data_IF_266925300441
#
_entry.id   IF_266925300441
#
_cell.length_a   1.000
_cell.length_b   1.000
_cell.length_c   1.000
_cell.angle_alpha   90.00
_cell.angle_beta   90.00
_cell.angle_gamma   90.00
#
_symmetry.space_group_name_H-M   'P 1'
#
loop_
_entity.id
_entity.type
_entity.pdbx_description
1 polymer ?
#
# COMPACT_ATOMS: atom_id res chain seq x y z
N UNK A 1 16.74 6.17 19.46
CA UNK A 1 15.41 6.34 19.28
C UNK A 1 14.90 7.32 19.53
N UNK A 2 15.32 7.92 20.98
CA UNK A 2 14.72 8.81 21.74
C UNK A 2 14.50 10.61 21.51
N UNK A 3 15.06 10.54 20.27
CA UNK A 3 15.04 11.97 19.79
C UNK A 3 13.99 11.94 18.52
N UNK A 4 13.36 10.76 17.94
CA UNK A 4 11.93 11.02 16.99
C UNK A 4 10.92 10.74 17.76
N UNK A 5 9.86 12.07 18.16
CA UNK A 5 8.65 12.04 18.40
C UNK A 5 7.71 11.17 18.18
N UNK A 6 6.61 10.70 18.88
CA UNK A 6 5.73 9.12 18.83
C UNK A 6 5.05 9.36 17.12
N UNK A 7 4.81 10.93 17.03
CA UNK A 7 3.75 11.24 15.81
C UNK A 7 4.66 10.80 14.69
N UNK A 8 5.99 11.43 14.56
CA UNK A 8 7.28 11.03 13.50
C UNK A 8 7.47 9.86 13.24
N UNK A 9 7.12 8.41 14.38
CA UNK A 9 7.37 7.09 14.36
C UNK A 9 5.92 6.67 13.74
N UNK A 10 4.99 6.71 14.11
CA UNK A 10 3.83 6.60 13.47
C UNK A 10 3.54 6.75 12.05
N UNK A 11 4.40 8.11 11.76
CA UNK A 11 4.22 8.45 10.61
C UNK A 11 5.12 7.47 9.73
N UNK A 12 6.58 7.07 10.16
CA UNK A 12 7.47 6.57 9.94
C UNK A 12 6.92 5.15 9.16
N UNK A 13 6.56 4.46 10.66
CA UNK A 13 5.46 3.00 10.64
C UNK A 13 4.87 2.72 9.66
N UNK A 14 3.79 4.14 9.60
CA UNK A 14 2.88 4.15 8.27
C UNK A 14 3.76 3.76 6.96
N UNK A 15 4.44 4.54 6.69
CA UNK A 15 4.93 4.73 5.40
C UNK A 15 6.01 3.14 4.90
N UNK A 16 5.71 2.16 5.96
CA UNK A 16 6.51 0.74 5.77
C UNK A 16 5.83 -0.06 4.52
N UNK A 17 4.54 0.17 4.87
CA UNK A 17 3.68 0.03 3.71
C UNK A 17 4.02 0.20 2.27
N UNK A 18 4.34 1.36 1.84
CA UNK A 18 4.99 1.66 0.73
C UNK A 18 6.09 1.22 0.47
N UNK A 19 7.34 0.38 1.25
CA UNK A 19 8.36 -0.43 0.80
C UNK A 19 8.35 -1.48 0.68
N UNK A 20 6.78 -2.39 1.07
CA UNK A 20 6.41 -3.41 0.42
C UNK A 20 6.50 -4.77 2.30
N UNK A 21 7.15 -3.82 3.22
CA UNK A 21 7.19 -4.25 4.85
C UNK A 21 5.68 -4.39 5.01
N UNK A 22 6.22 -5.40 5.99
CA UNK A 22 4.82 -6.47 6.76
C UNK A 22 4.23 -5.39 8.14
N UNK A 23 5.19 -4.80 8.47
CA UNK A 23 5.05 -3.84 9.74
C UNK A 23 6.56 -3.20 9.97
N UNK A 24 6.22 -1.57 10.64
CA UNK A 24 7.06 -1.01 10.86
C UNK A 24 6.76 -0.49 12.48
N UNK A 25 8.05 -1.25 12.94
CA UNK A 25 7.82 -1.13 14.57
C UNK A 25 9.06 -0.46 15.33
N UNK A 26 8.50 0.35 16.41
CA UNK A 26 9.33 1.01 17.13
C UNK A 26 9.98 0.43 18.42
N UNK A 27 11.09 0.26 19.10
CA UNK A 27 10.85 0.06 20.33
C UNK A 27 10.42 0.78 21.26
N UNK A 28 10.01 -0.15 22.90
CA UNK A 28 9.23 0.70 23.20
C UNK A 28 10.38 1.37 24.26
N UNK A 29 10.29 2.82 24.14
CA UNK A 29 11.15 3.51 25.28
C UNK A 29 10.63 4.55 25.89
N UNK A 30 11.34 5.27 26.79
CA UNK A 30 11.06 6.92 27.74
C UNK A 30 9.57 7.60 27.08
N UNK A 31 9.90 7.70 25.81
CA UNK A 31 9.63 8.53 24.67
C UNK A 31 8.20 7.80 24.41
N UNK A 32 7.92 6.67 24.01
CA UNK A 32 6.40 5.77 24.18
C UNK A 32 5.71 5.46 25.75
N UNK A 33 6.76 5.98 26.69
CA UNK A 33 6.26 5.35 27.54
C UNK A 33 5.25 7.16 28.50
N UNK A 34 6.38 7.67 27.99
CA UNK A 34 5.15 8.79 28.29
C UNK A 34 3.81 9.58 27.45
N UNK A 35 4.02 8.87 26.08
CA UNK A 35 2.96 9.67 25.19
C UNK A 35 1.51 8.80 26.06
N UNK A 36 1.78 7.12 26.12
CA UNK A 36 1.04 6.20 26.42
C UNK A 36 0.36 6.93 27.99
N UNK A 37 1.30 7.44 28.75
CA UNK A 37 0.52 7.85 29.99
C UNK A 37 0.03 9.33 29.89
N UNK A 38 -0.14 9.89 28.95
CA UNK A 38 -0.23 11.48 28.48
C UNK A 38 -1.98 10.36 27.56
N UNK A 39 -1.78 9.75 26.86
CA UNK A 39 -2.83 9.54 26.25
C UNK A 39 -3.78 8.55 27.52
N UNK A 40 -3.90 8.14 28.55
CA UNK A 40 -4.42 7.20 29.36
C UNK A 40 -5.00 8.43 30.23
N UNK A 41 -4.41 9.35 30.65
CA UNK A 41 -5.04 10.92 31.26
C UNK A 41 -6.08 11.04 30.30
N UNK A 42 -5.91 12.02 29.13
CA UNK A 42 -6.61 12.39 28.05
C UNK A 42 -7.93 11.32 28.06
N UNK A 43 -7.92 10.06 27.66
CA UNK A 43 -8.61 8.93 27.92
C UNK A 43 -9.49 8.77 29.19
N UNK A 44 -9.08 9.12 30.61
CA UNK A 44 -9.62 9.23 31.24
C UNK A 44 -10.31 10.46 31.68
N UNK A 45 -10.08 11.73 31.06
CA UNK A 45 -10.83 12.99 31.57
C UNK A 45 -11.99 13.37 30.72
N UNK A 46 -12.34 12.39 29.70
CA UNK A 46 -13.50 12.02 28.62
C UNK A 46 -14.07 10.70 29.04
N UNK A 47 -15.80 11.11 29.62
CA UNK A 47 -15.92 9.66 29.86
C UNK A 47 -16.38 8.71 28.93
N UNK A 48 -16.72 9.41 27.92
CA UNK A 48 -17.13 8.86 26.32
C UNK A 48 -15.81 7.84 25.69
N UNK A 49 -14.90 8.44 25.88
CA UNK A 49 -13.48 7.67 25.18
C UNK A 49 -13.56 6.59 25.07
N UNK A 50 -13.52 6.04 23.95
CA UNK A 50 -13.50 4.23 23.61
C UNK A 50 -12.19 3.80 23.71
N UNK A 51 -10.91 4.46 24.33
CA UNK A 51 -10.24 3.74 24.49
C UNK A 51 -10.27 3.61 26.34
N UNK A 52 -11.04 4.69 26.90
CA UNK A 52 -10.61 4.45 28.45
C UNK A 52 -10.58 3.25 29.05
N UNK A 53 -11.09 2.36 28.73
CA UNK A 53 -10.86 1.01 29.60
C UNK A 53 -9.69 -0.21 28.93
N UNK A 54 -9.20 0.98 27.62
CA UNK A 54 -8.11 -0.50 26.91
C UNK A 54 -6.63 0.47 27.25
N UNK A 55 -6.65 2.05 27.37
CA UNK A 55 -5.34 2.63 27.68
C UNK A 55 -5.60 3.43 29.26
N UNK A 56 -4.64 2.45 30.11
CA UNK A 56 -4.70 2.96 31.38
C UNK A 56 -3.56 2.85 32.26
N UNK A 57 -2.82 3.76 32.99
CA UNK A 57 -1.94 3.81 33.90
C UNK A 57 -1.45 2.63 34.27
N UNK A 58 -2.56 2.03 34.88
CA UNK A 58 -2.70 0.21 35.16
C UNK A 58 -1.62 -0.97 34.31
N UNK A 59 -2.88 -0.62 33.22
CA UNK A 59 -2.11 -1.57 32.14
C UNK A 59 -0.37 -1.27 31.30
N UNK A 60 -0.05 0.67 31.78
CA UNK A 60 1.04 0.63 30.98
C UNK A 60 2.25 0.49 31.96
N UNK A 61 1.70 0.04 33.09
CA UNK A 61 2.72 0.07 34.20
C UNK A 61 2.90 -1.63 33.80
N UNK A 62 2.09 -2.17 33.88
CA UNK A 62 2.20 -3.93 33.48
C UNK A 62 3.11 -3.75 32.15
N UNK A 63 2.68 -3.33 31.17
CA UNK A 63 3.65 -3.56 30.05
C UNK A 63 4.92 -3.24 30.12
N UNK A 64 5.48 -2.11 30.92
CA UNK A 64 6.64 -1.73 30.96
C UNK A 64 7.11 -2.61 32.15
N UNK A 65 6.57 -3.04 33.24
CA UNK A 65 7.10 -4.59 33.58
C UNK A 65 7.84 -5.48 33.60
N UNK A 66 7.39 -5.30 31.83
CA UNK A 66 7.59 -7.05 31.04
C UNK A 66 8.17 -6.39 29.68
N UNK A 67 8.86 -5.74 29.07
CA UNK A 67 9.35 -5.43 27.77
C UNK A 67 9.64 -6.62 27.19
N UNK A 68 9.14 -5.99 25.96
CA UNK A 68 9.63 -7.50 24.60
C UNK A 68 10.27 -6.91 24.16
N UNK A 69 11.63 -8.00 24.04
CA UNK A 69 12.69 -7.57 23.34
C UNK A 69 12.66 -8.71 22.12
N UNK A 70 13.42 -8.34 21.57
CA UNK A 70 13.90 -8.84 19.87
C UNK A 70 14.59 -10.29 20.62
N UNK A 71 14.42 -11.73 19.64
CA UNK A 71 15.06 -12.92 20.02
C UNK A 71 16.65 -13.13 19.68
N UNK A 72 17.27 -13.56 20.54
CA UNK A 72 18.74 -13.42 20.59
C UNK A 72 19.20 -13.98 19.71
N UNK A 73 18.84 -14.47 17.93
CA UNK A 73 19.52 -14.59 17.59
C UNK A 73 18.71 -13.90 15.83
N UNK A 74 17.84 -12.80 16.03
CA UNK A 74 17.43 -11.50 15.43
C UNK A 74 18.75 -11.24 14.41
N UNK A 75 18.25 -10.87 13.33
CA UNK A 75 19.30 -10.18 12.62
C UNK A 75 19.43 -9.13 11.43
N UNK A 76 19.40 -8.30 11.20
CA UNK A 76 19.31 -7.16 10.34
C UNK A 76 19.71 -7.57 8.81
N UNK A 77 18.07 -7.74 8.22
CA UNK A 77 18.25 -8.01 6.54
C UNK A 77 19.13 -7.39 6.00
N UNK A 78 18.96 -5.83 6.22
CA UNK A 78 18.89 -4.68 5.67
C UNK A 78 18.99 -3.53 6.58
N UNK A 79 19.72 -2.40 6.39
CA UNK A 79 19.78 -0.66 6.83
C UNK A 79 19.07 -0.41 5.83
N UNK A 80 18.30 0.87 5.91
CA UNK A 80 17.70 1.64 5.43
C UNK A 80 18.06 3.02 6.06
N UNK A 81 18.46 3.82 5.24
CA UNK A 81 19.11 5.10 5.73
C UNK A 81 17.45 6.30 4.53
N UNK A 82 16.87 6.59 5.52
CA UNK A 82 14.83 7.19 4.59
C UNK A 82 15.46 8.63 5.14
N UNK A 83 15.10 9.24 4.12
CA UNK A 83 14.65 11.19 4.04
C UNK A 83 12.90 10.71 3.53
N UNK A 84 12.22 11.26 4.72
CA UNK A 84 11.13 10.98 4.39
C UNK A 84 9.59 12.06 4.66
N UNK A 85 9.07 11.98 3.75
CA UNK A 85 8.28 13.41 3.28
C UNK A 85 6.58 13.24 2.44
N UNK A 86 5.54 12.87 2.75
CA UNK A 86 3.90 12.70 3.10
C UNK A 86 2.83 13.54 3.24
N UNK A 87 1.99 12.53 3.40
CA UNK A 87 0.31 12.96 3.43
C UNK A 87 -0.23 12.08 4.45
N UNK A 88 -1.33 12.31 4.94
CA UNK A 88 -2.40 11.00 6.26
C UNK A 88 -1.74 10.63 7.45
N UNK A 89 -0.31 10.41 7.13
CA UNK A 89 0.95 10.39 8.17
C UNK A 89 1.20 11.44 8.61
N UNK A 90 0.67 12.62 7.88
CA UNK A 90 1.16 14.24 8.55
C UNK A 90 -0.31 15.19 8.57
N UNK A 91 -1.21 14.75 9.36
CA UNK A 91 -2.71 15.43 9.62
C UNK A 91 -2.83 15.35 10.99
N UNK A 92 -2.03 15.42 11.96
CA UNK A 92 -2.01 15.04 12.73
C UNK A 92 -2.26 17.10 13.26
N UNK A 93 -2.37 17.55 15.05
CA UNK A 93 -2.08 18.77 14.72
C UNK A 93 -0.88 19.36 14.69
N UNK A 94 0.35 18.68 15.50
CA UNK A 94 1.67 18.82 15.20
C UNK A 94 1.98 19.21 14.04
N UNK A 95 1.36 18.56 13.01
CA UNK A 95 1.86 18.42 11.40
C UNK A 95 1.19 19.74 10.91
N UNK A 96 -0.62 20.03 11.20
CA UNK A 96 -0.39 21.46 10.92
C UNK A 96 -0.19 22.33 11.46
N UNK A 97 0.30 22.46 12.55
CA UNK A 97 1.17 23.53 13.60
C UNK A 97 2.31 23.97 12.24
N UNK A 98 2.67 22.66 12.86
CA UNK A 98 4.35 22.27 11.51
C UNK A 98 4.41 24.11 10.09
N UNK A 99 2.74 23.16 9.53
CA UNK A 99 2.42 23.77 7.82
C UNK A 99 2.32 25.63 8.04
N UNK A 100 1.69 25.62 9.69
CA UNK A 100 1.25 27.01 10.30
C UNK A 100 2.07 27.85 10.83
N UNK A 101 3.06 27.31 11.00
CA UNK A 101 5.02 28.18 11.63
C UNK A 101 5.36 28.78 10.16
N UNK A 102 5.81 27.95 9.19
CA UNK A 102 5.67 28.63 7.89
C UNK A 102 4.67 30.02 7.24
N UNK A 103 3.54 30.01 7.76
CA UNK A 103 2.78 30.98 7.29
C UNK A 103 2.99 31.72 8.43
N UNK A 104 3.11 31.88 9.73
CA UNK A 104 3.34 32.82 10.83
C UNK A 104 4.36 33.62 10.20
N UNK A 105 5.60 32.59 9.85
CA UNK A 105 7.49 33.07 9.19
C UNK A 105 6.93 33.97 8.24
N UNK A 106 6.03 33.81 7.60
CA UNK A 106 5.78 34.87 6.51
C UNK A 106 5.36 36.14 6.83
N UNK A 107 4.22 35.97 7.52
CA UNK A 107 3.53 37.17 7.98
C UNK A 107 4.31 38.14 9.17
N UNK A 108 5.65 37.17 10.01
CA UNK A 108 6.31 38.68 10.30
C UNK A 108 7.01 39.38 9.97
N UNK A 109 7.18 38.59 8.57
CA UNK A 109 8.19 39.79 7.77
C UNK A 109 7.11 40.07 6.73
N UNK A 110 5.93 39.96 6.60
CA UNK A 110 5.14 41.17 5.91
C UNK A 110 4.24 41.67 7.01
N UNK A 111 5.02 42.51 7.95
CA UNK A 111 4.12 43.40 8.79
C UNK A 111 3.37 42.44 9.56
N UNK A 112 2.77 41.52 10.00
CA UNK A 112 1.99 40.74 10.76
C UNK A 112 0.81 40.02 9.55
N UNK A 113 1.08 40.49 8.41
CA UNK A 113 -0.28 39.54 8.10
C UNK A 113 -0.33 38.34 7.11
N UNK A 114 -0.84 37.76 7.61
CA UNK A 114 -0.78 36.17 6.93
C UNK A 114 -0.76 35.94 5.44
N UNK A 115 -0.04 35.85 4.67
CA UNK A 115 0.18 35.99 3.16
C UNK A 115 -1.03 34.69 2.40
N UNK A 116 -1.57 35.22 1.51
CA UNK A 116 -2.20 34.08 0.75
C UNK A 116 -1.66 33.70 -0.16
N UNK A 117 -2.36 32.25 -0.37
CA UNK A 117 -1.20 31.20 -1.31
C UNK A 117 -1.57 31.86 -2.25
N UNK A 118 -0.92 31.69 -3.68
CA UNK A 118 -0.92 32.25 -4.83
C UNK A 118 -1.99 31.44 -5.47
N UNK A 119 -2.64 32.14 -6.20
CA UNK A 119 -3.65 32.11 -7.16
C UNK A 119 -3.84 30.99 -7.88
N UNK A 120 -2.94 30.24 -8.47
CA UNK A 120 -2.18 29.26 -9.30
C UNK A 120 -2.11 27.97 -8.37
N UNK A 121 -1.89 27.59 -7.18
CA UNK A 121 -2.14 26.57 -6.30
C UNK A 121 -3.54 26.37 -5.64
N UNK A 122 -4.00 25.30 -5.58
CA UNK A 122 -4.88 25.01 -4.91
C UNK A 122 -4.56 24.03 -3.63
N UNK A 123 -4.29 24.70 -2.67
CA UNK A 123 -4.35 24.36 -0.83
C UNK A 123 -5.25 23.20 -0.53
N UNK A 124 -5.16 22.11 0.03
CA UNK A 124 -6.23 21.65 0.51
C UNK A 124 -5.74 21.18 2.03
N UNK A 125 -6.47 21.25 2.92
CA UNK A 125 -7.01 20.88 4.19
C UNK A 125 -7.42 19.89 5.02
N UNK A 126 -7.13 18.66 5.53
CA UNK A 126 -7.47 17.56 6.51
C UNK A 126 -6.86 17.25 7.52
N UNK A 127 -7.80 17.07 8.95
CA UNK A 127 -7.31 16.28 9.97
C UNK A 127 -7.53 14.53 9.90
N UNK A 128 -6.05 14.36 10.22
CA UNK A 128 -6.77 12.72 10.76
C UNK A 128 -8.11 12.60 11.43
N UNK A 129 -8.27 13.54 12.66
CA UNK A 129 -9.56 13.09 12.90
C UNK A 129 -9.99 14.04 14.10
N UNK A 130 -11.16 14.05 14.33
CA UNK A 130 -12.26 15.09 14.44
C UNK A 130 -11.68 16.01 15.53
N UNK A 131 -11.09 15.04 16.20
CA UNK A 131 -9.80 15.77 17.79
C UNK A 131 -8.94 15.85 17.16
N UNK A 132 -8.04 16.02 16.36
CA UNK A 132 -7.18 16.27 15.63
C UNK A 132 -7.86 17.73 15.06
N UNK A 133 -8.51 18.03 14.42
CA UNK A 133 -9.40 19.04 13.87
C UNK A 133 -9.45 19.91 15.21
N UNK A 134 -9.91 19.55 15.57
CA UNK A 134 -11.10 20.48 17.24
C UNK A 134 -9.68 21.11 17.75
N UNK A 135 -8.91 20.60 18.23
CA UNK A 135 -7.35 21.12 18.52
C UNK A 135 -6.57 21.87 17.87
N UNK A 136 -6.57 21.92 16.41
CA UNK A 136 -6.31 22.91 15.41
C UNK A 136 -7.10 23.92 15.14
N UNK A 137 -8.27 23.72 15.56
CA UNK A 137 -9.46 24.90 15.58
C UNK A 137 -9.01 25.39 16.80
N UNK A 138 -9.22 24.73 17.84
CA UNK A 138 -8.49 25.51 19.40
C UNK A 138 -7.60 26.54 19.45
N UNK A 139 -6.99 25.61 18.49
CA UNK A 139 -5.24 26.50 18.88
C UNK A 139 -5.02 27.80 17.79
N UNK A 140 -6.32 27.71 16.75
CA UNK A 140 -6.47 28.97 16.07
C UNK A 140 -5.32 28.67 14.56
N UNK A 141 -4.61 27.32 14.74
CA UNK A 141 -3.69 26.99 13.32
C UNK A 141 -4.62 27.04 12.68
N UNK A 142 -6.47 26.03 12.39
CA UNK A 142 -6.93 25.89 11.62
C UNK A 142 -7.35 26.79 10.29
N UNK A 143 -7.77 27.83 11.41
CA UNK A 143 -8.16 29.15 10.60
C UNK A 143 -7.07 29.76 10.19
N UNK A 144 -6.40 30.11 10.41
CA UNK A 144 -5.01 30.38 9.68
C UNK A 144 -4.53 29.75 8.54
N UNK A 145 -4.38 28.64 8.34
CA UNK A 145 -4.94 28.26 6.92
C UNK A 145 -5.94 28.25 6.07
N UNK A 146 -7.10 28.48 6.49
CA UNK A 146 -8.67 29.02 5.85
C UNK A 146 -8.26 30.42 5.18
N UNK A 147 -7.79 31.18 6.10
CA UNK A 147 -7.56 32.65 6.00
C UNK A 147 -6.20 32.95 4.96
N UNK A 148 -5.51 31.95 4.98
CA UNK A 148 -4.62 31.79 3.40
C UNK A 148 -4.93 31.59 2.27
N UNK A 149 -6.47 30.96 2.40
CA UNK A 149 -7.07 30.63 1.07
C UNK A 149 -7.05 28.64 0.99
N UNK A 150 -6.77 27.92 2.00
CA UNK A 150 -6.93 26.65 2.07
C UNK A 150 -8.10 26.04 2.05
N UNK A 151 -8.61 24.95 1.18
CA UNK A 151 -9.51 24.71 1.13
C UNK A 151 -10.07 23.28 2.30
N UNK A 152 -11.20 23.05 2.88
CA UNK A 152 -11.13 21.88 3.64
C UNK A 152 -11.80 20.75 2.96
N UNK A 153 -11.15 20.25 2.54
CA UNK A 153 -11.54 18.73 1.57
C UNK A 153 -12.11 18.74 0.30
N UNK A 154 -11.20 18.37 -0.84
CA UNK A 154 -11.99 17.85 -2.01
C UNK A 154 -11.41 17.03 -2.80
N UNK A 155 -11.73 16.12 -3.54
CA UNK A 155 -11.27 15.22 -4.44
C UNK A 155 -9.80 15.52 -5.45
N UNK A 156 -8.69 14.62 -5.45
CA UNK A 156 -7.77 14.96 -6.45
C UNK A 156 -8.24 14.41 -7.78
N UNK A 157 -7.82 15.13 -8.87
CA UNK A 157 -7.40 14.55 -10.22
C UNK A 157 -7.15 13.49 -10.80
N UNK A 158 -7.16 12.71 -11.62
CA UNK A 158 -6.29 11.76 -12.44
C UNK A 158 -5.27 12.65 -13.21
N UNK A 159 -5.32 13.33 -13.71
CA UNK A 159 -4.30 14.19 -14.43
C UNK A 159 -3.06 14.70 -13.61
N UNK A 160 -3.37 14.63 -12.21
CA UNK A 160 -2.08 15.62 -11.60
C UNK A 160 -1.55 14.81 -10.96
N UNK A 161 -0.14 15.59 -11.45
CA UNK A 161 1.19 15.22 -10.92
C UNK A 161 1.25 15.42 -9.65
N UNK A 162 1.50 14.24 -8.63
CA UNK A 162 1.64 14.12 -7.21
C UNK A 162 3.04 14.33 -6.97
N UNK A 163 3.19 15.09 -5.44
CA UNK A 163 4.52 14.94 -5.40
C UNK A 163 3.83 15.24 -3.77
N UNK A 164 4.88 14.01 -2.82
CA UNK A 164 4.55 14.25 -1.46
C UNK A 164 5.56 15.00 -0.70
N UNK A 165 5.17 15.73 0.33
CA UNK A 165 5.94 17.05 0.64
C UNK A 165 5.48 16.87 1.99
N UNK A 166 6.51 17.33 2.66
CA UNK A 166 6.54 17.86 4.60
C UNK A 166 5.37 18.61 4.46
N UNK A 167 4.53 19.07 5.80
CA UNK A 167 3.55 20.10 5.45
C UNK A 167 4.46 21.68 5.30
N UNK A 168 5.40 21.93 5.98
CA UNK A 168 6.25 22.69 5.84
C UNK A 168 6.79 22.85 4.42
N UNK A 169 6.75 22.22 3.30
CA UNK A 169 7.69 22.24 1.98
C UNK A 169 6.24 22.44 1.51
N UNK A 170 5.34 21.49 1.48
CA UNK A 170 3.82 21.95 1.24
C UNK A 170 3.69 23.35 1.18
N UNK A 171 3.45 23.88 2.66
CA UNK A 171 3.10 25.50 2.99
C UNK A 171 3.99 26.50 2.05
N UNK A 172 5.57 26.40 2.21
CA UNK A 172 6.30 27.31 1.75
C UNK A 172 5.94 26.69 -0.06
N UNK A 173 5.72 25.92 -0.67
CA UNK A 173 5.78 25.52 -2.03
C UNK A 173 4.29 26.46 -2.11
N UNK A 174 3.29 26.48 -1.57
CA UNK A 174 1.95 27.27 -1.48
C UNK A 174 1.84 28.20 -1.68
N UNK A 175 3.29 29.08 -0.75
CA UNK A 175 2.98 30.30 -0.49
C UNK A 175 4.26 30.94 -1.90
N UNK A 176 4.98 29.94 -2.55
CA UNK A 176 5.92 30.82 -4.07
C UNK A 176 4.68 30.17 -5.45
N UNK A 177 4.36 29.27 -4.94
CA UNK A 177 3.69 28.97 -6.30
C UNK A 177 4.34 28.00 -7.04
N UNK A 178 5.70 27.21 -6.42
CA UNK A 178 6.67 26.29 -7.05
C UNK A 178 6.68 25.27 -5.89
N UNK A 179 7.36 24.01 -6.59
CA UNK A 179 7.94 23.34 -5.22
C UNK A 179 9.16 24.33 -4.54
N UNK A 180 8.90 24.02 -3.27
CA UNK A 180 10.50 24.72 -2.47
C UNK A 180 9.94 24.40 -1.10
N UNK A 181 11.48 24.34 -0.43
CA UNK A 181 11.56 24.18 0.98
C UNK A 181 11.22 25.50 2.21
N UNK A 182 11.03 25.17 2.97
CA UNK A 182 10.41 26.52 3.69
C UNK A 182 12.13 27.67 4.36
N UNK A 183 13.33 27.40 3.50
CA UNK A 183 14.21 28.07 3.72
C UNK A 183 15.03 27.82 4.68
N UNK A 184 14.55 26.85 5.76
CA UNK A 184 15.40 26.84 6.67
C UNK A 184 16.82 25.58 6.72
N UNK A 185 16.76 25.05 5.70
CA UNK A 185 17.64 24.25 4.94
C UNK A 185 18.86 24.45 4.80
N UNK A 186 19.59 24.64 5.14
CA UNK A 186 21.21 25.39 4.54
C UNK A 186 22.05 23.80 3.52
N UNK A 187 22.22 23.93 2.87
CA UNK A 187 23.12 23.04 1.88
C UNK A 187 24.13 22.70 2.46
N UNK A 188 24.84 21.39 2.93
CA UNK A 188 25.83 20.92 3.45
C UNK A 188 27.53 21.68 2.81
N UNK A 189 28.60 22.25 2.84
CA UNK A 189 29.68 22.97 2.08
C UNK A 189 30.02 21.65 1.09
N UNK A 190 29.46 20.29 1.75
CA UNK A 190 30.72 18.78 0.62
C UNK A 190 28.94 18.43 0.15
N UNK A 191 28.14 18.86 -0.32
CA UNK A 191 26.60 18.03 -0.85
C UNK A 191 27.14 18.26 -2.42
N UNK A 192 27.18 16.82 -3.14
CA UNK A 192 27.60 16.87 -4.32
C UNK A 192 25.81 16.37 -5.04
N UNK A 193 25.16 16.62 -4.55
CA UNK A 193 23.93 16.36 -5.23
C UNK A 193 23.09 15.21 -4.21
N UNK A 194 21.50 14.95 -4.95
CA UNK A 194 20.93 13.15 -4.10
C UNK A 194 21.42 12.42 -4.95
N UNK A 195 22.10 11.39 -4.32
CA UNK A 195 21.93 10.30 -5.20
C UNK A 195 20.41 9.27 -5.26
N UNK A 196 20.93 9.29 -6.47
CA UNK A 196 19.42 9.00 -7.00
C UNK A 196 19.52 6.90 -7.03
N UNK A 197 19.12 6.56 -5.85
CA UNK A 197 18.47 5.41 -5.75
C UNK A 197 17.39 4.37 -6.39
N UNK A 198 17.71 4.19 -7.18
CA UNK A 198 16.50 3.24 -7.98
C UNK A 198 16.56 1.85 -7.09
N UNK A 199 15.34 1.46 -5.81
CA UNK A 199 14.88 0.33 -5.25
C UNK A 199 14.95 -0.62 -6.61
N UNK A 200 16.44 -0.85 -6.64
CA UNK A 200 16.14 -2.48 -7.22
C UNK A 200 15.91 -3.36 -6.23
N UNK A 201 14.10 -3.91 -6.31
CA UNK A 201 14.31 -5.01 -5.95
C UNK A 201 15.07 -6.45 -6.46
N UNK A 202 16.27 -6.12 -5.77
CA UNK A 202 17.41 -7.65 -5.45
C UNK A 202 16.35 -8.76 -4.97
N UNK A 203 15.27 -9.39 -5.66
CA UNK A 203 15.77 -10.87 -5.32
C UNK A 203 16.45 -11.09 -5.61
N UNK A 204 17.41 -11.36 -3.84
CA UNK A 204 18.45 -11.82 -3.82
C UNK A 204 18.24 -13.04 -4.99
N UNK A 205 19.24 -13.07 -6.30
CA UNK A 205 19.49 -14.60 -6.72
C UNK A 205 18.94 -15.64 -5.41
N UNK A 206 18.43 -16.22 -5.15
CA UNK A 206 17.65 -17.71 -4.70
C UNK A 206 18.10 -18.57 -6.36
N UNK A 207 19.61 -18.58 -6.23
CA UNK A 207 19.75 -19.18 -6.96
C UNK A 207 18.25 -20.24 -6.94
N UNK A 208 17.56 -20.66 -8.57
CA UNK A 208 16.90 -21.65 -8.35
C UNK A 208 17.71 -22.54 -8.52
N UNK A 209 17.53 -23.49 -7.76
CA UNK A 209 18.39 -24.41 -6.83
C UNK A 209 17.40 -25.66 -7.81
N UNK A 210 18.20 -26.19 -8.91
CA UNK A 210 17.44 -27.19 -9.88
C UNK A 210 17.36 -27.99 -8.55
N UNK A 211 15.99 -28.14 -8.38
CA UNK A 211 15.79 -29.17 -7.35
C UNK A 211 14.68 -30.19 -8.47
N UNK A 212 16.28 -31.21 -9.04
CA UNK A 212 15.85 -33.19 -9.24
C UNK A 212 14.07 -32.81 -9.02
N UNK A 213 13.49 -33.06 -10.38
CA UNK A 213 11.87 -33.70 -10.53
C UNK A 213 11.58 -34.59 -9.32
N UNK A 214 11.65 -35.16 -8.39
CA UNK A 214 11.78 -36.23 -7.65
C UNK A 214 10.86 -35.82 -6.12
N UNK A 215 10.27 -34.59 -5.87
CA UNK A 215 9.31 -34.50 -4.59
C UNK A 215 7.95 -35.26 -4.57
N UNK A 216 7.50 -35.61 -3.84
CA UNK A 216 6.25 -35.92 -3.64
C UNK A 216 5.36 -35.29 -4.30
N UNK A 217 3.86 -36.08 -5.13
CA UNK A 217 3.01 -35.18 -5.70
C UNK A 217 2.26 -34.24 -4.48
N UNK A 218 1.83 -33.53 -4.67
CA UNK A 218 0.87 -32.73 -3.97
C UNK A 218 -0.38 -33.06 -3.85
N UNK A 219 -0.86 -33.59 -2.76
CA UNK A 219 -2.14 -34.20 -2.35
C UNK A 219 -3.23 -33.17 -2.63
N UNK A 220 -4.41 -33.51 -3.82
CA UNK A 220 -4.68 -32.35 -4.33
C UNK A 220 -6.49 -32.78 -3.80
N UNK A 221 -6.89 -31.91 -2.86
CA UNK A 221 -8.29 -32.30 -2.66
C UNK A 221 -9.78 -32.00 -3.24
N UNK A 222 -10.64 -33.24 -3.06
CA UNK A 222 -12.17 -33.43 -3.49
C UNK A 222 -12.81 -31.57 -4.22
N UNK A 223 -13.03 -31.46 -5.31
CA UNK A 223 -13.56 -29.89 -5.81
C UNK A 223 -12.40 -29.50 -6.49
N UNK A 224 -10.78 -29.33 -6.18
CA UNK A 224 -9.88 -28.27 -6.33
C UNK A 224 -9.66 -28.96 -7.78
N UNK A 225 -9.04 -28.21 -9.19
CA UNK A 225 -8.90 -28.34 -10.55
C UNK A 225 -7.21 -29.45 -9.87
N UNK A 226 -6.85 -30.46 -10.53
CA UNK A 226 -5.36 -31.00 -11.20
C UNK A 226 -4.67 -30.33 -11.90
N UNK A 227 -5.33 -29.60 -12.88
CA UNK A 227 -4.43 -28.57 -13.79
C UNK A 227 -5.59 -27.56 -14.15
N UNK A 228 -4.80 -26.23 -14.51
CA UNK A 228 -5.65 -25.06 -15.34
C UNK A 228 -4.99 -24.70 -16.55
N UNK A 229 -5.98 -24.98 -18.04
CA UNK A 229 -4.69 -24.70 -19.13
C UNK A 229 -5.58 -23.76 -19.73
N UNK A 230 -5.42 -22.26 -19.72
CA UNK A 230 -6.07 -21.44 -20.58
C UNK A 230 -5.30 -20.19 -21.49
N UNK A 231 -5.67 -19.51 -22.37
CA UNK A 231 -5.00 -18.31 -22.80
C UNK A 231 -4.75 -17.50 -21.58
N UNK A 232 -3.07 -16.92 -22.11
CA UNK A 232 -2.34 -16.04 -21.08
C UNK A 232 -3.41 -14.45 -21.88
N UNK A 233 -3.74 -13.66 -20.81
CA UNK A 233 -4.07 -12.17 -20.65
C UNK A 233 -2.90 -11.33 -20.26
N UNK A 234 -2.32 -10.44 -20.73
CA UNK A 234 -1.12 -10.18 -20.57
C UNK A 234 -1.35 -8.23 -20.33
N UNK A 235 -0.95 -8.07 -19.17
CA UNK A 235 -0.87 -6.65 -18.79
C UNK A 235 0.60 -6.25 -18.74
N UNK A 236 1.13 -5.36 -19.38
CA UNK A 236 2.45 -4.85 -19.46
C UNK A 236 2.50 -3.55 -18.50
N UNK A 237 2.09 -3.83 -16.89
CA UNK A 237 2.42 -2.93 -15.88
C UNK A 237 3.17 -3.07 -15.05
N UNK A 238 3.94 -2.64 -14.64
CA UNK A 238 4.43 -3.35 -13.14
C UNK A 238 3.94 -1.97 -11.92
N UNK A 239 3.73 -2.20 -10.86
CA UNK A 239 3.54 -1.47 -9.33
C UNK A 239 2.08 -1.10 -9.56
N UNK A 240 1.05 -2.30 -10.49
CA UNK A 240 -0.40 -1.85 -10.62
C UNK A 240 -0.71 -2.10 -9.01
N UNK A 241 -1.44 -0.91 -8.55
CA UNK A 241 -1.76 -0.67 -7.31
C UNK A 241 -3.51 -1.67 -7.49
N UNK A 242 -3.78 -1.08 -6.10
CA UNK A 242 -5.53 -1.86 -5.86
C UNK A 242 -6.49 -1.06 -6.05
N UNK A 243 -5.93 0.19 -6.14
CA UNK A 243 -7.49 1.07 -6.61
C UNK A 243 -7.23 1.58 -8.18
N UNK A 244 -6.12 0.90 -8.68
CA UNK A 244 -6.13 0.61 -10.26
C UNK A 244 -6.98 -0.90 -10.89
N UNK A 245 -6.86 -1.69 -9.80
CA UNK A 245 -7.46 -3.38 -10.00
C UNK A 245 -9.29 -2.65 -10.01
N UNK A 246 -9.50 -1.83 -8.86
CA UNK A 246 -11.00 -1.67 -8.26
C UNK A 246 -11.19 -0.34 -7.94
N UNK A 247 -12.08 0.48 -8.52
CA UNK A 247 -12.32 1.88 -8.45
C UNK A 247 -12.31 2.06 -7.02
N UNK A 248 -11.76 3.14 -6.45
CA UNK A 248 -12.02 3.88 -4.79
C UNK A 248 -13.20 3.77 -4.58
N UNK A 249 -14.26 4.50 -5.15
CA UNK A 249 -15.54 4.52 -5.19
C UNK A 249 -15.95 3.12 -4.53
N UNK A 250 -15.92 2.04 -4.47
CA UNK A 250 -16.23 0.75 -3.87
C UNK A 250 -15.74 0.33 -2.92
N UNK A 251 -14.79 0.76 -2.77
CA UNK A 251 -13.56 0.23 -1.52
C UNK A 251 -14.58 0.18 0.11
N UNK A 252 -15.22 1.37 0.28
CA UNK A 252 -15.93 1.12 1.70
C UNK A 252 -17.78 0.60 1.29
N UNK A 253 -18.06 0.33 0.23
CA UNK A 253 -19.33 -0.86 -0.06
C UNK A 253 -19.31 -1.82 0.66
N UNK A 254 -19.53 -2.34 1.19
CA UNK A 254 -19.38 -3.72 2.12
C UNK A 254 -20.51 -4.76 1.70
N UNK A 255 -21.40 -4.37 0.66
CA UNK A 255 -22.26 -5.68 -0.16
C UNK A 255 -21.88 -5.28 -2.09
N UNK A 256 -21.28 -5.09 -2.41
CA UNK A 256 -20.99 -5.30 -3.86
C UNK A 256 -20.92 -6.56 -4.17
N UNK A 257 -22.17 -6.79 -4.97
CA UNK A 257 -22.27 -8.19 -6.07
C UNK A 257 -21.16 -8.87 -6.51
N UNK A 258 -20.97 -9.91 -7.04
CA UNK A 258 -19.77 -10.39 -7.51
C UNK A 258 -19.62 -9.59 -9.35
N UNK A 259 -20.44 -9.76 -9.59
CA UNK A 259 -21.12 -9.42 -11.18
C UNK A 259 -20.73 -8.03 -11.26
N UNK A 260 -21.38 -6.73 -10.21
CA UNK A 260 -21.20 -5.13 -9.99
C UNK A 260 -19.16 -5.27 -9.79
N UNK A 261 -18.74 -5.91 -9.00
CA UNK A 261 -17.17 -6.32 -8.91
C UNK A 261 -16.48 -6.78 -10.25
N UNK A 262 -17.14 -7.72 -10.86
CA UNK A 262 -16.37 -7.66 -11.97
C UNK A 262 -16.65 -6.84 -13.38
N UNK A 263 -17.92 -6.18 -13.49
CA UNK A 263 -18.07 -4.90 -14.16
C UNK A 263 -17.24 -4.01 -13.94
N UNK A 264 -16.47 -3.46 -12.61
CA UNK A 264 -16.07 -2.24 -11.96
C UNK A 264 -14.40 -2.64 -12.23
N UNK A 265 -13.50 -3.97 -12.67
CA UNK A 265 -12.69 -4.20 -12.48
C UNK A 265 -11.49 -3.56 -13.41
N UNK A 266 -10.84 -2.77 -13.18
CA UNK A 266 -10.06 -1.87 -13.77
C UNK A 266 -10.83 -0.72 -14.70
N UNK A 267 -11.75 -0.29 -14.56
CA UNK A 267 -12.87 0.36 -14.90
C UNK A 267 -12.49 1.69 -15.40
N UNK A 268 -11.49 2.07 -14.19
CA UNK A 268 -10.99 3.56 -14.36
C UNK A 268 -9.62 3.86 -15.13
N UNK A 269 -8.76 2.65 -14.86
CA UNK A 269 -7.45 2.60 -15.65
C UNK A 269 -7.74 1.93 -16.79
N UNK A 270 -7.80 0.62 -18.06
CA UNK A 270 -8.58 -0.24 -18.54
C UNK A 270 -9.69 -0.19 -18.76
N UNK A 271 -10.63 0.65 -19.48
CA UNK A 271 -12.09 0.48 -20.04
C UNK A 271 -12.37 -0.71 -20.40
N UNK A 272 -11.50 -1.24 -21.41
CA UNK A 272 -11.71 -2.28 -22.33
C UNK A 272 -11.22 -3.73 -21.93
N UNK A 273 -10.85 -3.64 -20.37
CA UNK A 273 -10.22 -5.23 -19.60
C UNK A 273 -11.52 -6.01 -19.64
N UNK A 274 -12.56 -5.07 -19.83
CA UNK A 274 -13.99 -6.42 -19.73
C UNK A 274 -14.35 -7.02 -21.27
N UNK A 275 -13.54 -6.36 -22.54
CA UNK A 275 -13.51 -6.69 -23.48
C UNK A 275 -12.97 -7.61 -23.81
N UNK A 276 -11.87 -7.94 -23.26
CA UNK A 276 -10.57 -8.52 -23.81
C UNK A 276 -10.55 -10.10 -22.64
N UNK A 277 -10.46 -9.70 -21.52
CA UNK A 277 -10.83 -10.55 -20.52
C UNK A 277 -12.45 -11.46 -20.46
N UNK A 278 -11.87 -12.65 -20.37
CA UNK A 278 -13.13 -14.16 -20.16
C UNK A 278 -12.86 -14.92 -18.41
N UNK A 279 -14.18 -15.56 -18.13
CA UNK A 279 -14.00 -16.14 -17.18
C UNK A 279 -13.06 -17.55 -17.66
N UNK A 280 -12.08 -18.08 -16.61
CA UNK A 280 -10.98 -18.93 -16.68
C UNK A 280 -9.44 -18.27 -17.17
N UNK A 281 -9.60 -17.04 -18.14
CA UNK A 281 -8.52 -16.81 -18.48
C UNK A 281 -7.63 -16.47 -17.25
N UNK A 282 -6.75 -16.36 -17.95
CA UNK A 282 -5.00 -16.10 -16.75
C UNK A 282 -4.25 -14.45 -17.05
N UNK A 283 -4.38 -14.03 -15.98
CA UNK A 283 -3.70 -12.48 -16.00
C UNK A 283 -2.56 -12.43 -15.59
N UNK A 284 -1.70 -12.19 -16.74
CA UNK A 284 0.06 -12.22 -16.42
C UNK A 284 0.61 -10.50 -16.31
N UNK A 285 0.72 -10.03 -15.13
CA UNK A 285 0.94 -8.61 -14.79
C UNK A 285 2.38 -8.74 -14.65
N UNK A 286 2.74 -7.44 -14.94
CA UNK A 286 4.28 -6.71 -14.23
C UNK A 286 4.37 -7.02 -12.91
N UNK A 287 5.65 -6.86 -12.24
CA UNK A 287 6.26 -7.05 -10.89
C UNK A 287 5.58 -6.22 -9.92
N UNK A 288 5.33 -6.43 -8.85
CA UNK A 288 4.38 -6.12 -7.89
C UNK A 288 2.79 -5.06 -8.02
N UNK A 289 2.11 -6.33 -8.32
CA UNK A 289 0.46 -6.42 -8.91
C UNK A 289 -0.08 -6.54 -7.86
N UNK A 290 -0.96 -5.74 -7.59
CA UNK A 290 -1.97 -5.87 -6.35
C UNK A 290 -1.11 -4.90 -5.16
N UNK A 291 0.11 -3.85 -5.55
CA UNK A 291 0.82 -3.17 -4.80
C UNK A 291 -0.67 -2.29 -4.09
N UNK A 292 -0.13 -1.51 -2.63
CA UNK A 292 -0.59 -0.61 -2.35
C UNK A 292 -1.65 -0.68 -1.24
N UNK A 293 -2.57 0.06 -1.22
CA UNK A 293 -3.97 0.39 -0.37
C UNK A 293 -4.02 -1.16 0.48
N UNK A 294 -4.41 -1.77 1.52
CA UNK A 294 -5.21 -2.89 1.74
C UNK A 294 -6.57 -2.54 1.25
N UNK A 295 -7.49 -2.69 0.26
CA UNK A 295 -8.32 -3.26 0.73
C UNK A 295 -8.50 -4.49 1.06
N UNK A 296 -9.84 -4.78 1.97
CA UNK A 296 -10.12 -5.76 1.93
C UNK A 296 -10.79 -6.26 0.62
N UNK A 297 -10.75 -5.81 -0.51
CA UNK A 297 -10.91 -6.18 -1.94
C UNK A 297 -9.75 -6.55 -2.80
N UNK A 298 -8.74 -6.66 -2.24
CA UNK A 298 -7.66 -7.47 -2.74
C UNK A 298 -6.74 -9.10 -2.43
N UNK A 299 -6.25 -8.59 -0.87
CA UNK A 299 -6.22 -10.29 -0.47
C UNK A 299 -7.57 -10.62 -0.10
N UNK A 300 -8.07 -10.25 0.60
CA UNK A 300 -9.78 -10.76 0.76
C UNK A 300 -10.47 -10.82 -0.51
N UNK A 301 -10.11 -10.31 -1.62
CA UNK A 301 -10.85 -10.73 -2.42
C UNK A 301 -10.41 -11.77 -3.13
N UNK A 302 -9.40 -12.02 -3.31
CA UNK A 302 -8.46 -13.04 -3.97
C UNK A 302 -8.62 -14.08 -3.57
N UNK A 303 -8.35 -14.69 -2.05
CA UNK A 303 -8.64 -15.97 -1.15
C UNK A 303 -10.14 -15.74 -1.06
N UNK A 304 -10.72 -15.25 -0.79
CA UNK A 304 -13.07 -14.92 -1.13
C UNK A 304 -13.47 -15.63 -2.20
N UNK A 305 -12.52 -15.32 -3.35
CA UNK A 305 -13.07 -15.74 -4.62
C UNK A 305 -12.15 -17.05 -5.42
N UNK A 306 -11.00 -16.84 -4.61
CA UNK A 306 -9.85 -18.54 -4.97
C UNK A 306 -9.26 -17.87 -6.58
N UNK A 307 -8.74 -16.47 -6.59
CA UNK A 307 -7.75 -15.97 -7.51
C UNK A 307 -6.35 -16.30 -7.34
N UNK A 308 -5.67 -17.20 -7.79
CA UNK A 308 -4.37 -17.45 -7.22
C UNK A 308 -3.47 -16.38 -8.33
N UNK A 309 -1.98 -15.82 -7.32
CA UNK A 309 -1.25 -15.21 -7.58
C UNK A 309 -0.14 -16.25 -8.44
N UNK A 310 0.75 -16.09 -9.24
CA UNK A 310 1.95 -16.75 -9.40
C UNK A 310 2.71 -15.54 -9.77
N UNK A 311 4.28 -15.83 -9.16
CA UNK A 311 5.50 -15.05 -9.95
C UNK A 311 5.96 -15.78 -10.36
N UNK A 312 6.29 -15.33 -11.76
CA UNK A 312 7.35 -15.98 -13.07
C UNK A 312 7.67 -14.41 -14.04
N UNK A 313 8.79 -14.40 -12.84
CA UNK A 313 9.52 -13.43 -13.75
C UNK A 313 10.64 -13.60 -14.71
N UNK A 314 10.61 -14.87 -15.45
CA UNK A 314 11.29 -15.25 -16.30
C UNK A 314 9.58 -15.29 -17.63
N UNK A 315 8.67 -15.46 -17.46
CA UNK A 315 7.32 -15.20 -18.46
C UNK A 315 7.54 -14.04 -18.72
N UNK A 316 7.55 -12.99 -17.41
CA UNK A 316 7.13 -11.71 -17.81
C UNK A 316 8.60 -10.56 -18.71
N UNK A 317 9.59 -11.48 -18.72
CA UNK A 317 10.68 -10.92 -19.17
C UNK A 317 10.91 -11.42 -20.58
N UNK A 318 10.12 -12.88 -20.85
CA UNK A 318 9.79 -13.80 -22.12
C UNK A 318 8.98 -12.60 -22.92
N UNK A 319 8.04 -12.21 -22.37
CA UNK A 319 6.60 -11.65 -22.83
C UNK A 319 7.02 -10.23 -23.31
N UNK A 320 7.84 -9.37 -22.38
CA UNK A 320 8.38 -8.09 -22.64
C UNK A 320 8.97 -7.68 -23.92
N UNK A 321 10.48 -9.29 -24.42
CA UNK A 321 10.81 -9.34 -25.37
C UNK A 321 9.81 -9.74 -26.90
N UNK A 322 9.10 -10.32 -26.70
CA UNK A 322 8.11 -10.94 -27.63
C UNK A 322 7.09 -9.69 -28.26
N UNK A 323 6.28 -9.29 -27.28
CA UNK A 323 5.40 -7.98 -27.44
C UNK A 323 6.44 -6.61 -26.92
N UNK A 324 7.08 -5.87 -27.45
CA UNK A 324 7.84 -4.73 -27.06
C UNK A 324 6.06 -3.76 -27.08
N UNK A 325 6.57 -2.61 -26.37
CA UNK A 325 5.47 -1.54 -26.27
C UNK A 325 5.62 -0.96 -27.88
N UNK A 326 4.10 -1.41 -28.60
CA UNK A 326 3.55 -0.56 -28.94
C UNK A 326 2.85 0.88 -29.41
N UNK A 327 3.22 1.81 -29.77
CA UNK A 327 2.46 2.75 -29.43
C UNK A 327 1.15 3.28 -29.95
N UNK A 328 1.01 2.37 -30.79
CA UNK A 328 -0.53 2.33 -31.14
C UNK A 328 -1.24 1.24 -30.83
N UNK A 329 -0.56 0.83 -29.74
CA UNK A 329 -1.95 -0.19 -28.55
C UNK A 329 -1.99 0.67 -27.30
N UNK A 330 -2.58 1.59 -27.29
CA UNK A 330 -2.95 2.69 -25.92
C UNK A 330 -3.22 1.92 -25.07
N UNK A 331 -4.12 0.75 -25.19
CA UNK A 331 -4.12 -0.12 -23.83
C UNK A 331 -3.59 -0.99 -23.17
N UNK A 332 -3.49 -1.20 -22.16
CA UNK A 332 -1.73 -1.97 -21.48
C UNK A 332 -2.21 -3.70 -21.47
N UNK A 333 -3.89 -3.99 -21.39
CA UNK A 333 -4.49 -5.36 -22.14
C UNK A 333 -4.43 -5.52 -22.92
N UNK A 334 -3.98 -7.04 -23.20
CA UNK A 334 -4.28 -7.87 -24.76
C UNK A 334 -3.93 -9.37 -24.72
N UNK A 335 -4.69 -10.41 -25.61
CA UNK A 335 -4.78 -10.96 -25.75
C UNK A 335 -3.17 -11.63 -26.37
N UNK A 336 -2.55 -12.49 -26.32
CA UNK A 336 -1.02 -13.08 -26.87
C UNK A 336 -1.47 -14.00 -27.70
N UNK A 337 -2.28 -15.27 -27.39
CA UNK A 337 -2.45 -15.97 -27.81
C UNK A 337 -1.52 -17.64 -27.66
N UNK A 338 -0.86 -17.10 -26.28
CA UNK A 338 -0.01 -17.93 -25.64
C UNK A 338 -1.17 -18.65 -24.66
N UNK A 339 -0.44 -20.15 -24.59
CA UNK A 339 -1.24 -21.19 -23.89
C UNK A 339 -0.51 -21.19 -22.49
N UNK A 340 -0.88 -20.90 -21.26
CA UNK A 340 -0.75 -21.14 -20.14
C UNK A 340 -1.13 -22.39 -19.72
N UNK A 341 -0.49 -24.06 -18.81
CA UNK A 341 -1.04 -24.95 -18.34
C UNK A 341 -0.21 -24.90 -17.27
N UNK A 342 -0.95 -24.93 -15.81
CA UNK A 342 -0.62 -25.19 -14.86
C UNK A 342 -1.10 -26.35 -14.13
N UNK A 343 0.16 -27.28 -14.15
CA UNK A 343 -0.03 -28.72 -13.44
C UNK A 343 0.57 -28.57 -11.98
N UNK A 344 -1.15 -28.38 -11.31
CA UNK A 344 -1.01 -28.27 -9.51
C UNK A 344 -0.46 -29.58 -8.80
N UNK A 345 -0.70 -30.87 -9.00
CA UNK A 345 -0.48 -31.99 -8.93
C UNK A 345 1.48 -32.11 -8.39
N UNK A 346 1.80 -31.63 -9.82
CA UNK A 346 3.17 -31.07 -10.13
C UNK A 346 3.92 -30.07 -9.71
N UNK A 347 3.18 -28.91 -9.03
CA UNK A 347 3.79 -27.30 -8.84
C UNK A 347 4.67 -26.87 -10.34
N UNK A 348 4.10 -27.45 -11.36
CA UNK A 348 4.85 -26.84 -12.74
C UNK A 348 3.76 -26.21 -13.72
N UNK A 349 4.55 -25.09 -14.03
CA UNK A 349 3.81 -23.99 -14.94
C UNK A 349 4.59 -24.30 -16.16
N UNK A 350 3.29 -24.32 -17.55
CA UNK A 350 3.98 -24.92 -18.63
C UNK A 350 3.25 -23.79 -19.71
N UNK A 351 4.31 -22.94 -20.48
CA UNK A 351 3.66 -21.96 -21.39
C UNK A 351 3.93 -22.03 -22.77
N UNK A 352 3.25 -21.81 -23.83
CA UNK A 352 3.30 -22.18 -25.40
C UNK A 352 3.13 -21.04 -25.74
N UNK A 353 4.09 -20.41 -26.21
CA UNK A 353 4.05 -19.23 -27.02
C UNK A 353 3.63 -19.17 -28.99
N UNK A 354 2.37 -19.03 -28.43
CA UNK A 354 1.22 -19.26 -29.73
C UNK A 354 1.58 -20.46 -30.43
N UNK A 355 0.81 -20.97 -31.59
CA UNK A 355 0.39 -22.16 -32.18
C UNK A 355 1.60 -22.55 -33.23
N UNK A 356 2.10 -23.56 -32.26
CA UNK A 356 3.44 -24.00 -32.25
C UNK A 356 4.67 -23.29 -32.38
N UNK A 357 4.68 -22.57 -31.56
CA UNK A 357 5.59 -21.82 -30.88
C UNK A 357 6.65 -22.62 -29.45
N UNK A 358 7.26 -21.85 -29.29
CA UNK A 358 8.44 -22.39 -28.44
C UNK A 358 7.91 -23.02 -26.88
N UNK A 359 8.03 -24.12 -26.36
CA UNK A 359 7.57 -24.80 -24.72
C UNK A 359 8.37 -24.40 -23.97
N UNK A 360 7.82 -23.95 -22.69
CA UNK A 360 8.74 -23.42 -21.56
C UNK A 360 8.09 -24.39 -20.25
N UNK A 361 8.63 -24.54 -19.37
CA UNK A 361 8.44 -24.82 -18.34
C UNK A 361 9.52 -24.52 -17.07
N UNK A 362 8.26 -24.55 -16.01
CA UNK A 362 8.87 -23.54 -14.84
C UNK A 362 8.54 -24.10 -13.29
N UNK A 363 9.06 -24.56 -12.48
CA UNK A 363 8.61 -24.82 -11.24
C UNK A 363 8.03 -23.54 -10.35
N UNK A 364 6.77 -23.91 -10.19
CA UNK A 364 6.18 -22.85 -8.57
C UNK A 364 6.09 -23.33 -7.46
N UNK A 365 5.46 -22.70 -6.72
CA UNK A 365 5.11 -23.20 -5.21
C UNK A 365 3.87 -23.66 -5.11
N UNK A 366 3.79 -24.80 -4.01
CA UNK A 366 2.95 -25.91 -3.58
C UNK A 366 1.83 -24.93 -3.22
N UNK A 367 0.45 -25.49 -3.70
CA UNK A 367 -0.55 -24.60 -2.99
C UNK A 367 -1.19 -25.45 -2.05
N UNK A 368 -1.05 -24.85 -0.23
CA UNK A 368 -1.28 -25.53 0.86
C UNK A 368 -2.86 -25.61 0.62
N UNK A 369 -2.61 -27.11 1.90
CA UNK A 369 -4.51 -27.63 1.54
C UNK A 369 -5.45 -26.70 2.27
N UNK A 370 -4.94 -26.23 3.15
CA UNK A 370 -5.55 -24.87 3.37
C UNK A 370 -6.39 -24.10 2.58
N UNK A 371 -5.63 -23.76 1.77
CA UNK A 371 -5.81 -22.86 0.20
C UNK A 371 -6.88 -23.46 -0.56
N UNK A 372 -6.61 -24.89 -0.75
CA UNK A 372 -7.14 -25.60 -1.81
C UNK A 372 -8.26 -25.59 -0.91
N UNK A 373 -9.06 -26.13 -0.34
CA UNK A 373 -10.06 -26.08 1.14
C UNK A 373 -11.12 -25.24 0.34
N UNK A 374 -10.35 -23.82 0.81
CA UNK A 374 -10.84 -22.56 0.39
C UNK A 374 -11.69 -22.53 -0.89
N UNK A 375 -10.56 -22.78 -2.11
CA UNK A 375 -10.93 -22.31 -2.94
C UNK A 375 -12.09 -23.50 -3.65
N UNK A 376 -11.98 -25.10 -3.16
CA UNK A 376 -12.97 -26.12 -3.45
C UNK A 376 -14.16 -26.02 -2.99
N UNK A 377 -14.65 -25.18 -1.74
CA UNK A 377 -16.01 -24.96 -0.90
C UNK A 377 -16.35 -23.60 -2.12
N UNK A 378 -15.77 -22.80 -2.54
CA UNK A 378 -16.22 -21.72 -3.17
C UNK A 378 -15.88 -19.80 -2.71
N UNK A 379 -14.70 -20.55 -1.85
CA UNK A 379 -14.46 -19.04 -1.15
C UNK A 379 -14.07 -18.84 0.44
N UNK A 380 -13.67 -18.69 0.83
CA UNK A 380 -13.60 -18.50 2.43
C UNK A 380 -14.82 -18.55 2.99
N UNK A 381 -15.81 -17.44 2.53
CA UNK A 381 -16.96 -17.14 3.48
C UNK A 381 -18.05 -18.73 3.62
N UNK A 382 -17.98 -19.84 2.53
CA UNK A 382 -18.59 -20.72 2.17
C UNK A 382 -17.82 -21.75 2.83
N UNK A 383 -16.64 -21.60 3.05
CA UNK A 383 -15.65 -22.62 4.23
C UNK A 383 -16.16 -22.20 5.42
N UNK A 384 -16.21 -21.43 6.08
CA UNK A 384 -16.78 -20.64 7.40
C UNK A 384 -18.54 -21.34 7.71
N UNK A 385 -19.15 -21.26 6.47
CA UNK A 385 -20.18 -21.61 6.61
C UNK A 385 -20.70 -23.65 6.91
N UNK A 386 -19.85 -23.96 5.45
CA UNK A 386 -19.61 -25.36 5.87
C UNK A 386 -19.33 -25.83 7.40
N UNK A 387 -17.61 -25.53 8.25
CA UNK A 387 -17.36 -25.71 9.45
C UNK A 387 -18.49 -25.39 9.98
N UNK A 388 -18.85 -24.07 10.06
CA UNK A 388 -20.24 -24.12 10.98
C UNK A 388 -21.70 -25.18 11.51
N UNK A 389 -22.02 -25.52 9.73
CA UNK A 389 -22.94 -26.83 10.03
C UNK A 389 -21.71 -28.06 10.70
N UNK A 390 -20.96 -28.31 10.49
CA UNK A 390 -20.31 -29.07 11.42
C UNK A 390 -20.35 -29.36 12.39
N UNK A 391 -19.97 -28.29 13.28
CA UNK A 391 -19.99 -27.92 15.18
C UNK A 391 -21.58 -28.00 15.11
N UNK A 392 -22.53 -27.87 14.32
CA UNK A 392 -23.80 -28.13 14.53
C UNK A 392 -24.38 -29.37 14.46
#
# INVERSE_FOLDING_TARGET
MSSIPIDTRLTISNMTTEWGALSGLFPIDTTLECWLRYKATEAAMFPDHSAKERITHERIDELCASPLDADPDALYAKQLYLNLVVSCTNSRHSDIQAAVAVFKEAAKANGGVVPKIVDVVKMFIAAASSREQEAAEDSGDWQVLLDAGAEALVMGSREALAYLGSPEVVAASALKGIISGPGAYKVPENWAGVDHGYGNSFIGNVESTETSSNGPAVEILPGFPESVREEIVFMDIDSQDTDQIYPRSMTYESNVSKEAMAKACMKDYDPDFQKVSRPNNILVSGNGFGCGSSPIFSPSNSINHGLMGLELPRLIRGRRAAFPKDAKRPIPTFRTGWMLKWDVKKSMVHVQEGEGGEESAEKVGDIPPNVQEIIALGGLHERCRHELKKAS
#
